data_IF_148485634648
#
_entry.id   IF_148485634648
#
_cell.length_a   1.000
_cell.length_b   1.000
_cell.length_c   1.000
_cell.angle_alpha   90.00
_cell.angle_beta   90.00
_cell.angle_gamma   90.00
#
_symmetry.space_group_name_H-M   'P 1'
#
loop_
_entity.id
_entity.type
_entity.pdbx_description
1 polymer ?
#
# COMPACT_ATOMS: atom_id res chain seq x y z
N UNK A 1 22.09 4.05 8.79
CA UNK A 1 21.40 5.16 7.46
C UNK A 1 22.10 6.01 7.83
N UNK A 2 22.19 6.81 6.91
CA UNK A 2 22.93 8.64 7.03
C UNK A 2 22.34 9.29 8.36
N UNK A 3 21.19 9.12 8.47
CA UNK A 3 20.61 9.71 9.71
C UNK A 3 20.52 9.02 11.16
N UNK A 4 21.11 7.85 11.32
CA UNK A 4 21.25 7.00 12.76
C UNK A 4 20.12 6.38 12.69
N UNK A 5 18.83 6.18 12.25
CA UNK A 5 17.28 5.89 12.53
C UNK A 5 17.88 4.77 12.60
N UNK A 6 18.12 4.02 11.14
CA UNK A 6 18.25 2.73 11.35
C UNK A 6 19.43 2.07 10.86
N UNK A 7 19.17 0.67 11.89
CA UNK A 7 20.83 0.20 11.59
C UNK A 7 20.86 -0.93 11.41
N UNK A 8 22.02 -1.42 10.55
CA UNK A 8 21.90 -3.26 10.06
C UNK A 8 22.95 -3.53 11.04
N UNK A 9 23.02 -4.62 11.57
CA UNK A 9 23.48 -5.51 12.16
C UNK A 9 23.81 -7.29 11.87
N UNK A 10 24.89 -7.82 12.18
CA UNK A 10 24.68 -9.45 12.57
C UNK A 10 24.52 -9.90 13.91
N UNK A 11 23.49 -10.63 13.73
CA UNK A 11 22.84 -11.41 15.44
C UNK A 11 23.50 -13.06 14.98
N UNK A 12 24.78 -13.31 15.90
CA UNK A 12 25.13 -14.20 16.39
C UNK A 12 24.87 -15.37 17.50
N UNK A 13 24.48 -16.55 17.49
CA UNK A 13 23.56 -17.19 18.62
C UNK A 13 25.01 -17.19 19.60
N UNK A 14 25.11 -16.70 20.44
CA UNK A 14 25.74 -16.99 21.62
C UNK A 14 25.84 -17.69 22.96
N UNK A 15 26.01 -18.81 23.50
CA UNK A 15 26.80 -19.26 22.70
C UNK A 15 26.28 -19.84 21.45
N UNK A 16 27.37 -20.56 20.32
CA UNK A 16 27.00 -21.35 19.80
C UNK A 16 25.91 -22.22 19.40
N UNK A 17 24.66 -22.02 18.98
CA UNK A 17 23.66 -22.98 19.01
C UNK A 17 23.61 -23.94 17.97
N UNK A 18 23.90 -25.74 18.39
CA UNK A 18 24.06 -26.25 16.75
C UNK A 18 22.72 -25.81 15.67
N UNK A 19 22.58 -25.87 14.43
CA UNK A 19 21.52 -25.77 13.64
C UNK A 19 21.23 -24.18 13.73
N UNK A 20 21.68 -23.31 14.75
CA UNK A 20 21.34 -22.11 14.31
C UNK A 20 22.35 -21.04 13.80
N UNK A 21 22.42 -20.29 12.89
CA UNK A 21 23.13 -19.34 11.86
C UNK A 21 22.81 -18.18 11.97
N UNK A 22 24.40 -17.46 12.24
CA UNK A 22 24.26 -15.85 11.81
C UNK A 22 23.70 -14.96 10.92
N UNK A 23 22.69 -14.34 11.78
CA UNK A 23 21.44 -13.61 10.90
C UNK A 23 21.57 -12.17 11.15
N UNK A 24 21.24 -11.52 9.53
CA UNK A 24 21.32 -9.96 9.48
C UNK A 24 20.20 -9.48 9.62
N UNK A 25 20.18 -8.38 10.52
CA UNK A 25 18.69 -7.47 11.18
C UNK A 25 18.76 -6.08 10.49
N UNK A 26 17.92 -5.92 10.60
CA UNK A 26 17.69 -4.27 10.88
C UNK A 26 16.81 -3.59 11.30
N UNK A 27 17.33 -2.94 12.57
CA UNK A 27 16.09 -2.05 13.66
C UNK A 27 16.11 -0.97 13.38
N UNK A 28 14.87 0.01 13.59
CA UNK A 28 14.80 1.16 13.44
C UNK A 28 14.44 1.49 14.78
N UNK A 29 15.08 2.90 14.97
CA UNK A 29 14.08 3.67 16.38
C UNK A 29 12.93 4.21 16.68
N UNK A 30 12.25 4.04 15.52
CA UNK A 30 10.76 4.41 15.99
C UNK A 30 10.20 3.67 16.51
N UNK A 31 10.55 2.42 16.64
CA UNK A 31 9.42 1.51 17.38
C UNK A 31 8.88 0.28 16.31
N UNK A 32 9.71 0.00 15.05
CA UNK A 32 9.29 -0.84 14.64
C UNK A 32 9.76 -1.88 15.12
N UNK A 33 10.33 -1.97 15.39
CA UNK A 33 11.00 -3.25 15.56
C UNK A 33 12.16 -4.25 15.63
N UNK A 34 12.59 -4.94 15.71
CA UNK A 34 14.20 -5.52 14.92
C UNK A 34 13.68 -7.21 13.90
N UNK A 35 14.01 -6.37 12.53
CA UNK A 35 13.65 -7.14 11.72
C UNK A 35 14.89 -8.32 10.98
N UNK A 36 14.48 -9.78 11.03
CA UNK A 36 15.00 -10.74 10.28
C UNK A 36 15.16 -10.16 9.03
N UNK A 37 16.53 -9.31 7.86
CA UNK A 37 16.21 -9.59 6.67
C UNK A 37 16.97 -10.73 5.74
N UNK A 38 18.45 -11.86 6.59
CA UNK A 38 18.31 -13.12 5.86
C UNK A 38 17.36 -13.60 6.58
N UNK A 39 15.58 -13.93 5.47
CA UNK A 39 14.86 -14.83 5.78
C UNK A 39 14.76 -15.12 4.33
N UNK A 40 14.07 -16.48 4.10
CA UNK A 40 13.40 -16.96 2.21
C UNK A 40 12.12 -15.92 2.34
N UNK A 41 11.31 -16.26 0.88
CA UNK A 41 10.39 -16.06 0.34
C UNK A 41 8.98 -16.36 1.42
N UNK A 42 9.07 -17.29 2.45
CA UNK A 42 7.92 -17.80 3.80
C UNK A 42 8.47 -17.20 4.49
N UNK A 43 9.43 -16.36 5.16
CA UNK A 43 9.94 -15.75 6.25
C UNK A 43 10.30 -16.21 6.85
N UNK A 44 11.16 -17.35 6.58
CA UNK A 44 11.75 -18.54 7.57
C UNK A 44 13.24 -17.99 7.48
N UNK A 45 13.71 -17.93 8.63
CA UNK A 45 15.42 -17.49 8.50
C UNK A 45 16.58 -18.34 7.55
N UNK A 46 17.56 -17.81 7.15
CA UNK A 46 18.64 -17.96 6.48
C UNK A 46 18.99 -19.73 7.31
N UNK A 47 19.33 -21.06 6.53
CA UNK A 47 19.48 -21.91 6.81
C UNK A 47 21.01 -21.95 7.15
N UNK A 48 21.92 -21.03 6.62
CA UNK A 48 23.45 -20.90 7.06
C UNK A 48 23.59 -19.26 7.35
N UNK A 49 25.11 -18.76 7.47
CA UNK A 49 25.83 -17.88 7.80
C UNK A 49 25.47 -16.85 7.05
N UNK A 50 24.83 -15.06 7.30
CA UNK A 50 24.53 -14.49 6.83
C UNK A 50 25.36 -13.16 7.48
N UNK A 51 26.24 -12.19 6.78
CA UNK A 51 27.26 -11.64 7.29
C UNK A 51 27.65 -10.26 6.57
N UNK A 52 28.17 -9.22 6.80
CA UNK A 52 28.81 -8.22 5.85
C UNK A 52 27.24 -7.13 5.45
N UNK A 53 26.41 -6.89 6.69
CA UNK A 53 25.45 -6.27 6.14
C UNK A 53 25.98 -4.45 6.06
N UNK A 54 25.73 -4.41 4.93
CA UNK A 54 25.18 -2.97 4.29
C UNK A 54 24.00 -2.06 4.49
N UNK A 55 23.43 -1.01 4.72
CA UNK A 55 22.60 -0.03 4.61
C UNK A 55 22.55 0.91 3.65
N UNK A 56 21.49 0.99 2.48
CA UNK A 56 21.43 2.60 1.77
C UNK A 56 21.87 3.70 2.87
N UNK A 57 21.99 4.32 2.43
CA UNK A 57 21.87 5.99 2.97
C UNK A 57 20.39 6.54 3.54
N UNK A 58 19.22 6.34 2.71
CA UNK A 58 17.99 6.47 3.18
C UNK A 58 17.30 4.95 4.02
N UNK A 59 18.05 4.23 4.49
CA UNK A 59 17.64 3.17 5.07
C UNK A 59 16.71 2.26 4.81
N UNK A 60 16.28 2.17 3.58
CA UNK A 60 15.30 1.23 3.05
C UNK A 60 15.47 0.10 1.99
N UNK A 61 17.23 -0.24 1.93
CA UNK A 61 18.24 -0.99 1.50
C UNK A 61 18.69 -1.59 2.31
N UNK A 62 18.76 -2.50 2.25
CA UNK A 62 19.93 -3.74 3.09
C UNK A 62 20.51 -4.87 1.66
N UNK A 63 21.85 -4.36 1.86
CA UNK A 63 22.91 -5.48 1.05
C UNK A 63 23.39 -6.45 2.03
N UNK A 64 23.67 -7.56 2.17
CA UNK A 64 24.62 -8.74 3.15
C UNK A 64 25.05 -9.48 1.94
N UNK A 65 26.15 -10.47 2.63
CA UNK A 65 26.59 -12.20 2.35
C UNK A 65 26.19 -12.92 2.48
N UNK A 66 25.33 -14.32 2.13
CA UNK A 66 24.75 -15.37 2.87
C UNK A 66 25.06 -16.64 2.23
N UNK A 67 25.78 -17.71 2.95
CA UNK A 67 26.05 -18.70 2.37
C UNK A 67 24.48 -19.62 2.32
N UNK A 68 23.17 -19.21 2.89
CA UNK A 68 22.33 -19.83 2.96
C UNK A 68 21.63 -20.07 1.56
N UNK A 69 20.72 -21.39 1.41
CA UNK A 69 20.17 -21.79 0.07
C UNK A 69 19.13 -21.37 -0.02
N UNK A 70 18.02 -20.89 1.10
CA UNK A 70 16.53 -20.85 1.00
C UNK A 70 16.51 -19.68 1.05
N UNK A 71 17.55 -18.46 0.70
CA UNK A 71 16.51 -17.26 0.71
C UNK A 71 15.80 -17.16 -0.33
N UNK A 72 16.32 -18.05 -1.55
CA UNK A 72 15.46 -17.38 -2.88
C UNK A 72 14.66 -18.74 -3.16
N UNK A 73 15.38 -19.32 -2.74
CA UNK A 73 14.67 -21.32 -2.75
C UNK A 73 14.64 -21.60 -4.16
N UNK A 74 15.91 -21.40 -4.52
CA UNK A 74 17.07 -22.02 -5.39
C UNK A 74 17.64 -23.50 -4.97
N UNK A 75 17.79 -23.83 -5.94
CA UNK A 75 19.00 -25.42 -5.62
C UNK A 75 19.98 -25.37 -5.99
N UNK A 76 20.71 -24.51 -5.66
CA UNK A 76 21.84 -23.97 -5.89
C UNK A 76 23.22 -24.77 -4.86
N UNK A 77 24.18 -25.13 -5.05
CA UNK A 77 25.29 -25.78 -4.46
C UNK A 77 25.36 -24.71 -3.44
N UNK A 78 25.89 -24.76 -2.12
CA UNK A 78 25.99 -23.90 -1.19
C UNK A 78 27.34 -22.97 -1.58
N UNK A 79 27.63 -21.68 -1.27
CA UNK A 79 28.25 -20.78 -1.46
C UNK A 79 28.21 -19.28 -1.22
N UNK A 80 28.74 -18.50 -0.56
CA UNK A 80 28.63 -17.13 -0.37
C UNK A 80 28.15 -16.40 -0.98
N UNK A 81 26.85 -15.71 -1.26
CA UNK A 81 26.47 -15.18 -2.62
C UNK A 81 25.64 -13.67 -1.92
N UNK A 82 26.06 -12.75 -2.38
CA UNK A 82 25.00 -11.34 -2.25
C UNK A 82 23.93 -10.93 -2.96
N UNK A 83 23.01 -10.53 -2.01
CA UNK A 83 21.79 -10.05 -1.78
C UNK A 83 21.65 -8.46 -1.48
N UNK A 84 20.43 -8.29 -1.98
CA UNK A 84 19.88 -6.71 -1.96
C UNK A 84 18.34 -7.28 -1.38
N UNK A 85 17.85 -6.01 -0.38
CA UNK A 85 16.37 -6.68 0.03
C UNK A 85 16.44 -5.12 0.52
N UNK A 86 14.81 -4.73 0.48
CA UNK A 86 14.11 -3.39 0.73
C UNK A 86 13.69 -3.72 2.19
N UNK A 87 13.89 -3.29 3.37
CA UNK A 87 13.95 -3.67 4.53
C UNK A 87 12.02 -3.45 5.18
N UNK A 88 11.10 -3.05 4.31
CA UNK A 88 9.99 -3.27 4.24
C UNK A 88 9.13 -3.93 3.26
N UNK A 89 10.24 -4.94 2.89
CA UNK A 89 9.41 -5.85 1.67
C UNK A 89 9.86 -6.81 1.87
N UNK A 90 9.88 -8.60 2.22
CA UNK A 90 10.25 -9.86 2.52
C UNK A 90 10.13 -10.28 1.10
N UNK A 91 9.21 -10.20 0.32
CA UNK A 91 9.50 -10.54 -1.13
C UNK A 91 10.18 -10.22 -1.90
N UNK A 92 11.29 -8.90 -1.85
CA UNK A 92 12.17 -8.12 -2.50
C UNK A 92 13.32 -8.29 -2.80
N UNK A 93 14.01 -9.57 -2.36
CA UNK A 93 15.34 -9.86 -2.43
C UNK A 93 15.74 -10.15 -4.14
N UNK A 94 17.07 -9.60 -4.18
CA UNK A 94 17.61 -10.09 -5.16
C UNK A 94 18.91 -10.27 -5.06
N UNK A 95 19.49 -11.50 -6.06
CA UNK A 95 21.03 -11.58 -5.71
C UNK A 95 21.56 -10.89 -6.70
N UNK A 96 22.99 -10.83 -6.09
CA UNK A 96 23.72 -9.54 -7.06
C UNK A 96 24.96 -10.42 -7.58
N UNK A 97 25.52 -11.14 -6.97
CA UNK A 97 26.35 -12.15 -6.74
C UNK A 97 26.68 -13.88 -6.38
N UNK A 98 27.39 -14.36 -6.90
CA UNK A 98 27.60 -15.88 -5.87
C UNK A 98 26.82 -17.21 -6.32
N UNK A 99 28.09 -17.60 -7.53
CA UNK A 99 27.75 -18.56 -8.10
C UNK A 99 28.99 -19.09 -8.58
N UNK A 100 30.35 -18.68 -8.73
CA UNK A 100 31.78 -18.78 -8.48
C UNK A 100 32.14 -19.47 -7.02
N UNK A 101 32.97 -21.14 -7.07
CA UNK A 101 33.70 -21.29 -6.40
C UNK A 101 35.10 -21.05 -5.47
N UNK A 102 35.38 -19.59 -6.15
CA UNK A 102 36.60 -18.93 -5.82
C UNK A 102 36.57 -18.55 -4.49
N UNK A 103 36.76 -19.05 -3.34
CA UNK A 103 37.01 -19.00 -1.74
C UNK A 103 37.92 -17.60 -1.73
N UNK A 104 38.94 -17.64 -2.51
CA UNK A 104 39.93 -16.90 -2.60
C UNK A 104 39.52 -15.39 -2.88
N UNK A 105 38.57 -15.05 -2.86
CA UNK A 105 37.82 -13.38 -3.42
C UNK A 105 36.17 -13.83 -3.42
N UNK A 106 36.03 -14.36 -2.39
CA UNK A 106 34.41 -13.95 -2.06
C UNK A 106 33.64 -12.91 -1.94
N UNK A 107 32.48 -12.33 -2.19
CA UNK A 107 32.38 -11.36 -2.39
C UNK A 107 31.78 -10.57 -1.55
N UNK A 108 32.59 -8.68 -1.31
CA UNK A 108 33.08 -8.03 -0.71
C UNK A 108 31.49 -7.28 0.09
N UNK A 109 31.35 -6.96 1.24
CA UNK A 109 30.52 -5.73 1.78
C UNK A 109 29.67 -5.02 0.16
N UNK A 110 28.58 -4.83 0.10
CA UNK A 110 27.68 -3.97 -0.92
C UNK A 110 27.80 -2.34 -0.23
N UNK A 111 28.21 -1.74 -1.38
CA UNK A 111 27.81 -0.20 -1.32
C UNK A 111 26.59 0.42 -2.01
N UNK A 112 26.00 1.25 -1.68
CA UNK A 112 25.11 1.59 -2.20
C UNK A 112 25.29 3.40 -2.75
N UNK A 113 24.67 3.79 -3.76
CA UNK A 113 24.63 5.13 -3.82
C UNK A 113 23.40 5.55 -2.98
N UNK A 114 23.16 6.96 -3.00
CA UNK A 114 22.28 7.79 -2.24
C UNK A 114 21.01 7.38 -2.00
N UNK A 115 20.01 7.01 -3.25
CA UNK A 115 18.86 6.38 -3.60
C UNK A 115 18.38 5.52 -3.46
N UNK A 116 19.56 4.54 -3.00
CA UNK A 116 19.72 2.69 -3.30
C UNK A 116 19.06 1.93 -4.66
N UNK A 117 19.45 2.90 -5.57
CA UNK A 117 19.32 2.36 -7.09
C UNK A 117 20.49 1.71 -7.63
N UNK A 118 21.68 2.20 -7.03
CA UNK A 118 22.79 1.42 -7.74
C UNK A 118 23.49 0.13 -6.35
N UNK A 119 23.65 -0.93 -6.43
CA UNK A 119 24.76 -1.44 -5.87
C UNK A 119 25.95 -1.93 -6.17
N UNK A 120 26.96 -1.25 -5.67
CA UNK A 120 28.53 -1.82 -6.04
C UNK A 120 29.10 -2.43 -5.30
N UNK A 121 29.87 -3.37 -5.68
CA UNK A 121 30.55 -5.01 -4.77
C UNK A 121 31.59 -5.19 -5.69
N UNK A 122 32.33 -6.28 -4.92
CA UNK A 122 33.57 -6.56 -5.31
C UNK A 122 33.31 -8.32 -5.89
N UNK A 123 33.69 -8.99 -6.78
CA UNK A 123 33.62 -10.21 -6.95
C UNK A 123 34.62 -10.66 -8.18
N UNK A 124 35.29 -12.36 -8.02
CA UNK A 124 35.89 -12.62 -8.87
C UNK A 124 35.28 -13.73 -10.05
N UNK A 125 33.91 -13.80 -9.95
CA UNK A 125 32.64 -14.59 -10.68
C UNK A 125 32.29 -13.09 -11.74
N UNK A 126 32.63 -14.01 -13.44
CA UNK A 126 32.41 -13.10 -14.69
C UNK A 126 31.16 -12.91 -14.63
N UNK A 127 30.61 -11.91 -14.11
CA UNK A 127 29.22 -10.89 -14.46
C UNK A 127 28.82 -10.42 -15.77
N UNK A 128 29.79 -10.17 -16.37
CA UNK A 128 29.45 -9.56 -18.10
C UNK A 128 31.02 -10.23 -19.23
N UNK A 129 30.78 -10.46 -19.87
CA UNK A 129 31.15 -11.26 -21.21
C UNK A 129 33.14 -10.47 -21.04
N UNK A 130 33.06 -9.17 -20.43
CA UNK A 130 34.01 -8.37 -20.68
C UNK A 130 35.21 -9.14 -19.88
N UNK A 131 34.85 -9.59 -18.46
CA UNK A 131 35.53 -10.09 -17.40
C UNK A 131 35.70 -11.60 -18.10
N UNK A 132 36.61 -11.66 -17.59
CA UNK A 132 37.39 -13.86 -17.88
C UNK A 132 38.46 -13.75 -17.37
N UNK A 133 38.99 -13.42 -16.50
CA UNK A 133 40.06 -13.15 -15.80
C UNK A 133 40.40 -13.83 -14.17
N UNK A 134 39.17 -14.29 -14.42
CA UNK A 134 39.00 -14.82 -12.58
C UNK A 134 39.70 -14.12 -11.10
N UNK A 135 39.74 -12.85 -11.86
CA UNK A 135 40.23 -12.05 -10.58
C UNK A 135 39.17 -11.08 -10.04
N UNK A 136 39.38 -10.36 -8.68
CA UNK A 136 38.32 -9.65 -8.34
C UNK A 136 38.22 -8.35 -9.11
N UNK A 137 37.07 -7.96 -9.50
CA UNK A 137 36.78 -6.63 -10.12
C UNK A 137 35.84 -6.40 -9.96
N UNK A 138 35.37 -4.60 -9.43
CA UNK A 138 34.41 -3.71 -8.99
C UNK A 138 33.12 -3.75 -10.08
N UNK A 139 31.97 -4.08 -9.58
CA UNK A 139 30.95 -4.13 -10.17
C UNK A 139 29.82 -3.04 -9.78
N UNK A 140 28.86 -2.47 -10.50
CA UNK A 140 28.03 -1.75 -10.10
C UNK A 140 26.40 -2.21 -11.02
N UNK A 141 25.76 -2.40 -10.27
CA UNK A 141 24.31 -3.39 -10.41
C UNK A 141 23.11 -2.50 -10.29
N UNK A 142 22.33 -2.28 -11.21
CA UNK A 142 21.34 -1.91 -10.84
C UNK A 142 20.42 -2.59 -10.36
N UNK A 143 19.73 -1.91 -9.17
CA UNK A 143 19.01 -2.35 -8.01
C UNK A 143 17.47 -1.95 -8.81
N UNK A 144 16.66 -3.13 -9.43
CA UNK A 144 15.30 -2.83 -9.81
C UNK A 144 14.33 -2.97 -8.86
N UNK A 145 13.32 -1.72 -9.46
CA UNK A 145 12.60 -1.76 -8.51
C UNK A 145 10.90 -2.16 -9.06
N UNK A 146 10.13 -2.64 -7.98
CA UNK A 146 8.63 -3.66 -8.49
C UNK A 146 7.54 -2.00 -8.73
N UNK A 147 6.56 -2.68 -9.17
CA UNK A 147 5.16 -1.70 -8.95
C UNK A 147 4.13 -3.08 -8.51
N UNK A 148 3.70 -2.31 -7.88
CA UNK A 148 2.31 -2.97 -7.16
C UNK A 148 0.97 -1.75 -7.03
N UNK A 149 0.00 -2.19 -7.49
CA UNK A 149 -1.35 -1.34 -7.59
C UNK A 149 -2.31 -2.05 -6.94
N UNK A 150 -2.51 -1.32 -5.50
CA UNK A 150 -4.12 -2.02 -5.42
C UNK A 150 -5.14 -0.81 -4.76
N UNK A 151 -6.20 -1.79 -5.03
CA UNK A 151 -6.45 -2.73 -4.95
C UNK A 151 -6.35 -2.98 -6.79
N UNK A 152 -6.20 -4.23 -7.38
CA UNK A 152 -6.06 -4.48 -8.46
C UNK A 152 -8.03 -4.18 -9.36
N UNK A 153 -8.95 -4.03 -8.72
CA UNK A 153 -10.10 -3.88 -9.22
C UNK A 153 -11.00 -2.58 -7.90
N UNK A 154 -11.20 -1.80 -8.99
CA UNK A 154 -12.38 -0.59 -8.09
C UNK A 154 -13.74 -0.73 -8.36
N UNK A 155 -14.69 -1.25 -7.70
CA UNK A 155 -15.84 -1.36 -7.82
C UNK A 155 -16.54 -0.48 -7.45
N UNK A 156 -17.09 1.21 -8.10
CA UNK A 156 -18.22 1.80 -7.57
C UNK A 156 -19.40 1.96 -7.02
N UNK A 157 -19.48 0.63 -7.16
CA UNK A 157 -21.11 0.23 -6.77
C UNK A 157 -21.94 0.74 -7.81
N UNK A 158 -23.24 0.86 -7.17
CA UNK A 158 -24.86 1.74 -7.79
C UNK A 158 -25.04 2.89 -7.68
N UNK A 159 -25.40 3.43 -8.28
CA UNK A 159 -25.88 5.12 -8.33
C UNK A 159 -27.44 4.99 -9.05
N UNK A 160 -28.17 6.05 -8.93
CA UNK A 160 -29.38 6.35 -9.18
C UNK A 160 -29.48 7.56 -10.06
N UNK A 161 -29.70 7.53 -11.03
CA UNK A 161 -30.02 8.43 -12.22
C UNK A 161 -28.46 9.17 -12.57
N UNK A 162 -28.31 10.07 -13.63
CA UNK A 162 -27.45 10.99 -14.13
C UNK A 162 -26.38 11.62 -13.42
N UNK A 163 -26.82 12.29 -11.99
CA UNK A 163 -26.43 12.99 -10.97
C UNK A 163 -25.82 12.34 -10.03
N UNK A 164 -25.26 11.37 -9.83
CA UNK A 164 -24.50 10.82 -8.76
C UNK A 164 -23.06 11.37 -8.62
N UNK A 165 -22.95 11.57 -7.26
CA UNK A 165 -21.91 11.96 -6.58
C UNK A 165 -20.68 11.54 -7.05
N UNK A 166 -19.83 12.45 -7.17
CA UNK A 166 -18.02 11.94 -7.66
C UNK A 166 -17.75 11.22 -5.76
N UNK A 167 -17.85 9.75 -5.85
CA UNK A 167 -17.65 8.60 -5.40
C UNK A 167 -15.87 8.18 -6.27
N UNK A 168 -15.21 8.52 -4.70
CA UNK A 168 -13.79 8.52 -5.04
C UNK A 168 -13.21 7.40 -4.55
N UNK A 169 -12.38 6.34 -4.94
CA UNK A 169 -11.73 5.50 -4.02
C UNK A 169 -10.74 5.32 -4.63
N UNK A 170 -9.73 5.52 -3.16
CA UNK A 170 -8.32 5.69 -3.09
C UNK A 170 -7.58 4.60 -4.05
N UNK A 171 -6.58 4.62 -4.57
CA UNK A 171 -5.51 3.55 -5.65
C UNK A 171 -4.54 3.73 -4.99
N UNK A 172 -3.60 2.87 -4.19
CA UNK A 172 -2.66 2.53 -3.87
C UNK A 172 -1.19 2.28 -4.56
N UNK A 173 -0.49 2.93 -5.04
CA UNK A 173 0.66 2.54 -6.29
C UNK A 173 1.87 2.02 -5.76
N UNK A 174 2.41 1.10 -5.24
CA UNK A 174 3.50 0.86 -3.88
C UNK A 174 4.91 0.44 -4.79
N UNK A 175 5.87 0.72 -4.44
CA UNK A 175 7.38 -0.24 -4.64
C UNK A 175 7.44 -1.32 -3.92
N UNK A 176 7.50 -2.39 -3.92
CA UNK A 176 7.52 -3.35 -3.02
C UNK A 176 9.10 -4.12 -3.43
N UNK A 177 9.56 -3.43 -4.25
CA UNK A 177 11.12 -3.50 -4.83
C UNK A 177 12.05 -3.30 -3.82
N UNK A 178 13.51 -3.89 -4.14
CA UNK A 178 14.18 -2.89 -3.64
C UNK A 178 15.39 -1.59 -4.08
N UNK A 179 14.70 -1.48 -5.38
CA UNK A 179 15.07 -0.25 -6.23
C UNK A 179 14.03 0.69 -6.44
N UNK A 180 14.44 1.84 -6.61
CA UNK A 180 13.50 3.21 -6.39
C UNK A 180 12.71 2.94 -7.93
N UNK A 181 11.29 3.66 -7.69
CA UNK A 181 10.66 2.95 -9.39
C UNK A 181 9.96 4.58 -9.32
N UNK A 182 9.65 5.17 -10.69
CA UNK A 182 9.58 7.11 -11.40
C UNK A 182 7.94 6.38 -11.75
N UNK A 183 6.74 6.56 -11.00
CA UNK A 183 5.44 6.66 -11.69
C UNK A 183 5.51 7.66 -13.38
N UNK A 184 5.40 7.47 -14.20
CA UNK A 184 5.52 7.89 -15.29
C UNK A 184 4.03 8.32 -15.64
N UNK A 185 2.97 7.26 -15.90
CA UNK A 185 1.69 7.78 -16.33
C UNK A 185 0.99 7.30 -15.18
N UNK A 186 -0.77 7.64 -15.33
CA UNK A 186 -1.65 7.07 -15.15
C UNK A 186 -2.71 7.73 -15.63
N UNK A 187 -3.32 6.33 -16.20
CA UNK A 187 -4.59 6.83 -17.19
C UNK A 187 -5.85 5.87 -16.86
N UNK A 188 -6.76 6.69 -17.09
CA UNK A 188 -7.97 6.07 -16.96
C UNK A 188 -8.74 6.32 -18.57
N UNK A 189 -10.10 6.24 -18.82
CA UNK A 189 -10.59 6.11 -19.52
C UNK A 189 -12.31 7.09 -19.33
N UNK A 190 -12.99 8.08 -19.81
CA UNK A 190 -14.27 8.42 -19.23
C UNK A 190 -15.26 7.27 -19.31
N UNK A 191 -15.95 7.12 -18.46
CA UNK A 191 -16.53 7.86 -17.12
C UNK A 191 -15.41 7.64 -16.00
N UNK A 192 -14.80 7.03 -16.00
CA UNK A 192 -13.68 6.75 -14.80
C UNK A 192 -12.29 8.25 -14.70
N UNK A 193 -12.45 8.86 -13.59
CA UNK A 193 -10.79 9.84 -13.76
C UNK A 193 -10.13 9.38 -13.07
N UNK A 194 -8.93 9.45 -13.28
CA UNK A 194 -7.97 9.84 -12.12
C UNK A 194 -7.60 11.01 -11.75
N UNK A 195 -7.31 11.25 -10.27
CA UNK A 195 -6.80 12.43 -9.91
C UNK A 195 -6.00 11.99 -8.91
N UNK A 196 -4.20 13.03 -8.69
CA UNK A 196 -3.33 12.84 -7.90
C UNK A 196 -2.39 13.00 -8.48
N UNK A 197 -0.93 13.12 -7.07
CA UNK A 197 0.48 13.31 -7.65
C UNK A 197 1.28 12.25 -7.61
N UNK A 198 1.05 11.31 -7.99
CA UNK A 198 1.70 10.04 -8.29
C UNK A 198 2.71 10.43 -9.54
N UNK A 199 2.09 10.61 -10.55
CA UNK A 199 2.82 11.13 -11.71
C UNK A 199 3.80 11.86 -11.55
N UNK A 200 5.21 11.42 -12.09
CA UNK A 200 6.18 12.13 -11.83
C UNK A 200 7.31 12.15 -10.65
N UNK A 201 6.37 11.05 -9.85
CA UNK A 201 7.18 10.97 -8.07
C UNK A 201 7.81 10.05 -8.51
N UNK A 202 9.12 9.63 -7.85
CA UNK A 202 9.72 8.38 -7.19
C UNK A 202 9.56 8.13 -5.85
N UNK A 203 9.11 6.85 -6.10
CA UNK A 203 8.62 5.52 -4.85
C UNK A 203 9.74 4.81 -4.49
N UNK A 204 10.53 5.16 -3.79
CA UNK A 204 11.40 4.54 -2.98
C UNK A 204 11.40 2.82 -2.35
N UNK A 205 12.21 2.12 -2.15
CA UNK A 205 11.95 0.82 -1.62
C UNK A 205 10.83 0.74 -0.69
N UNK A 206 10.12 -0.30 -0.50
CA UNK A 206 9.37 -0.21 0.17
C UNK A 206 7.75 0.75 0.31
N UNK A 207 8.06 1.85 -0.26
CA UNK A 207 6.86 2.81 -0.03
C UNK A 207 5.84 3.01 -1.33
N UNK A 208 4.92 3.40 -0.88
CA UNK A 208 3.77 4.22 -1.76
C UNK A 208 3.81 5.27 -1.46
N UNK A 209 2.45 5.39 -3.03
CA UNK A 209 1.56 7.05 -3.37
C UNK A 209 0.51 6.68 -3.22
N UNK A 210 -0.92 7.35 -3.11
CA UNK A 210 -2.11 7.16 -2.84
C UNK A 210 -2.14 8.37 -3.66
N UNK A 211 -3.01 7.57 -5.08
CA UNK A 211 -4.02 8.50 -6.02
C UNK A 211 -5.47 8.04 -5.48
N UNK A 212 -6.30 8.40 -6.07
CA UNK A 212 -7.62 9.13 -6.13
C UNK A 212 -8.39 8.71 -7.96
N UNK A 213 -9.59 7.38 -7.88
CA UNK A 213 -9.97 7.26 -8.97
C UNK A 213 -11.47 7.95 -8.89
N UNK A 214 -12.16 8.85 -9.71
CA UNK A 214 -13.43 8.97 -9.19
C UNK A 214 -14.72 8.64 -10.49
N UNK A 215 -15.38 8.60 -10.22
CA UNK A 215 -16.53 7.83 -11.21
C UNK A 215 -17.80 9.26 -11.65
N UNK A 216 -17.58 9.37 -12.77
CA UNK A 216 -18.81 11.02 -13.51
C UNK A 216 -19.56 10.19 -14.73
N UNK A 217 -20.70 9.90 -14.29
CA UNK A 217 -21.66 8.94 -15.55
C UNK A 217 -22.17 9.92 -16.22
N UNK A 218 -22.34 9.45 -17.58
CA UNK A 218 -22.94 10.03 -18.24
C UNK A 218 -24.37 9.64 -19.13
N UNK A 219 -24.04 8.39 -18.79
CA UNK A 219 -24.93 7.34 -19.48
C UNK A 219 -25.34 5.98 -18.50
N UNK A 220 -26.79 5.69 -18.51
CA UNK A 220 -27.18 4.60 -17.75
C UNK A 220 -26.53 3.21 -18.04
N UNK A 221 -26.94 2.17 -17.15
CA UNK A 221 -26.33 0.99 -17.37
C UNK A 221 -25.13 0.90 -16.59
N UNK A 222 -24.59 -0.56 -16.98
CA UNK A 222 -23.10 -0.89 -16.43
C UNK A 222 -21.88 -0.40 -17.48
N UNK A 223 -21.34 0.55 -16.66
CA UNK A 223 -20.39 1.13 -17.00
C UNK A 223 -18.83 0.42 -16.66
N UNK A 224 -17.95 0.18 -17.48
CA UNK A 224 -16.63 -0.91 -17.19
C UNK A 224 -15.23 0.05 -17.60
N UNK A 225 -14.31 -0.10 -17.42
CA UNK A 225 -13.11 0.49 -17.91
C UNK A 225 -11.85 0.17 -17.08
N UNK A 226 -10.81 0.40 -17.64
CA UNK A 226 -9.72 0.21 -17.35
C UNK A 226 -8.29 1.22 -16.73
N UNK A 227 -7.95 1.49 -15.57
CA UNK A 227 -6.98 2.25 -15.44
C UNK A 227 -5.42 2.02 -15.56
N UNK A 228 -4.53 1.97 -16.19
CA UNK A 228 -3.16 1.87 -16.43
C UNK A 228 -2.17 2.55 -15.77
N UNK A 229 -1.56 2.27 -14.93
CA UNK A 229 -0.32 2.73 -14.33
C UNK A 229 0.98 2.34 -15.16
N UNK A 230 1.80 3.20 -15.27
CA UNK A 230 3.08 3.56 -16.03
C UNK A 230 4.33 3.96 -15.22
N UNK A 231 5.20 3.09 -14.65
CA UNK A 231 6.65 3.64 -14.30
C UNK A 231 8.02 2.71 -14.84
N UNK A 232 8.82 3.55 -14.11
CA UNK A 232 10.22 3.24 -14.86
C UNK A 232 11.22 3.13 -13.53
N UNK A 233 11.96 1.95 -14.02
CA UNK A 233 12.89 1.83 -13.04
C UNK A 233 14.20 3.17 -13.31
N UNK A 234 14.83 3.30 -12.16
CA UNK A 234 15.46 4.48 -12.09
C UNK A 234 17.06 4.62 -12.96
N UNK A 235 17.81 3.52 -13.39
CA UNK A 235 19.05 3.40 -14.40
C UNK A 235 18.55 2.79 -15.67
N UNK A 236 18.29 1.45 -15.55
CA UNK A 236 17.91 0.48 -16.90
C UNK A 236 16.62 1.35 -17.50
N UNK A 237 15.38 2.12 -17.06
CA UNK A 237 14.74 2.66 -17.62
C UNK A 237 13.39 1.66 -18.08
N UNK A 238 13.11 0.30 -17.38
CA UNK A 238 12.53 -0.63 -18.08
C UNK A 238 11.38 -0.18 -17.08
N UNK A 239 9.94 -0.28 -18.46
CA UNK A 239 9.13 -0.08 -18.12
C UNK A 239 8.13 -0.60 -17.36
N UNK A 240 8.02 -0.99 -16.08
CA UNK A 240 6.70 -1.33 -15.27
C UNK A 240 4.99 -0.86 -15.78
N UNK A 241 4.57 -1.69 -15.52
CA UNK A 241 3.03 -1.56 -16.26
C UNK A 241 1.81 -2.20 -15.17
N UNK A 242 0.88 -1.75 -14.61
CA UNK A 242 0.25 -1.87 -13.93
C UNK A 242 -1.25 -1.85 -14.32
N UNK A 243 -2.54 -2.71 -14.33
CA UNK A 243 -3.61 -2.55 -14.67
C UNK A 243 -4.89 -2.75 -13.57
N UNK A 244 -5.85 -1.94 -13.50
CA UNK A 244 -6.58 -1.84 -12.39
C UNK A 244 -8.46 -1.73 -13.39
N UNK A 245 -9.11 -3.36 -13.04
CA UNK A 245 -10.55 -2.83 -13.55
C UNK A 245 -10.94 -2.19 -12.71
N UNK A 246 -11.96 -1.54 -13.99
CA UNK A 246 -13.31 -0.14 -13.22
C UNK A 246 -14.50 -0.77 -13.39
N UNK A 247 -15.89 -0.37 -12.47
CA UNK A 247 -16.69 -0.75 -12.73
C UNK A 247 -17.38 -0.10 -11.98
N UNK A 248 -19.23 0.27 -12.76
CA UNK A 248 -20.05 1.06 -11.52
C UNK A 248 -21.29 0.85 -12.20
N UNK A 249 -21.91 1.05 -12.04
CA UNK A 249 -24.05 0.58 -12.63
C UNK A 249 -24.35 1.63 -12.07
N UNK A 250 -25.32 2.70 -13.49
CA UNK A 250 -25.94 3.70 -13.49
C UNK A 250 -27.70 3.14 -13.86
N UNK A 251 -28.73 3.08 -12.55
CA UNK A 251 -29.80 2.66 -12.86
C UNK A 251 -30.97 3.73 -13.29
N UNK A 252 -31.82 3.82 -13.74
CA UNK A 252 -32.91 4.31 -13.65
C UNK A 252 -33.74 5.01 -12.15
N UNK A 253 -34.04 6.68 -12.21
CA UNK A 253 -35.13 7.05 -11.19
C UNK A 253 -35.73 6.14 -10.83
N UNK A 254 -36.56 5.37 -9.80
CA UNK A 254 -37.29 4.65 -9.68
C UNK A 254 -38.90 5.79 -9.84
N UNK A 255 -39.82 5.27 -10.73
CA UNK A 255 -40.93 6.61 -10.75
C UNK A 255 -41.92 6.65 -9.54
N UNK A 256 -41.93 7.81 -9.48
CA UNK A 256 -42.95 8.11 -8.23
C UNK A 256 -44.07 7.29 -7.71
N UNK A 257 -44.17 6.46 -6.57
CA UNK A 257 -45.56 5.38 -6.47
C UNK A 257 -46.81 6.83 -6.96
N UNK A 258 -47.27 6.12 -7.79
CA UNK A 258 -48.28 7.06 -8.60
C UNK A 258 -49.56 6.93 -7.67
N UNK A 259 -49.39 8.43 -6.48
CA UNK A 259 -50.67 8.93 -5.93
C UNK A 259 -52.38 8.27 -6.26
N UNK A 260 -52.69 7.45 -5.62
CA UNK A 260 -53.79 6.58 -5.35
C UNK A 260 -54.98 7.89 -4.99
N UNK A 261 -55.66 8.35 -6.37
CA UNK A 261 -57.21 8.85 -5.91
C UNK A 261 -57.99 8.14 -5.23
N UNK A 262 -58.02 8.40 -3.81
CA UNK A 262 -59.08 8.42 -3.12
C UNK A 262 -59.78 9.69 -2.72
N UNK A 263 -61.00 10.06 -3.30
CA UNK A 263 -61.60 11.38 -2.71
C UNK A 263 -62.47 10.85 -1.49
N UNK A 264 -62.03 12.23 -0.52
CA UNK A 264 -63.29 12.28 0.35
C UNK A 264 -62.68 13.33 1.67
N UNK A 265 -63.43 14.70 1.90
CA UNK A 265 -63.78 15.02 3.15
C UNK A 265 -62.95 15.45 4.31
N UNK A 266 -63.09 16.98 4.05
CA UNK A 266 -63.12 18.44 5.05
C UNK A 266 -62.79 17.70 6.22
N UNK A 267 -62.51 18.92 6.93
CA UNK A 267 -62.30 19.88 8.22
C UNK A 267 -60.50 19.61 8.80
N UNK A 268 -60.35 20.84 8.94
CA UNK A 268 -58.85 21.31 9.50
C UNK A 268 -58.55 21.26 11.02
N UNK A 269 -57.24 20.81 10.71
CA UNK A 269 -56.54 21.35 12.50
C UNK A 269 -55.46 22.12 12.08
N UNK A 270 -54.58 23.00 12.38
CA UNK A 270 -53.12 23.40 12.18
C UNK A 270 -52.50 22.84 13.71
N UNK A 271 -51.75 21.79 13.59
CA UNK A 271 -51.24 21.33 14.72
C UNK A 271 -49.88 20.49 14.23
N UNK A 272 -48.76 21.13 14.52
CA UNK A 272 -47.30 20.12 14.74
C UNK A 272 -46.82 19.40 13.57
N UNK A 273 -46.02 20.21 12.71
CA UNK A 273 -44.71 19.98 12.51
C UNK A 273 -44.25 18.83 13.04
N UNK A 274 -44.02 17.47 12.92
CA UNK A 274 -43.71 16.19 13.53
C UNK A 274 -42.68 16.76 14.08
N UNK A 275 -41.96 16.62 15.64
CA UNK A 275 -40.39 16.99 16.06
C UNK A 275 -39.57 16.06 15.27
N UNK A 276 -38.37 17.36 14.58
CA UNK A 276 -36.96 16.43 14.24
C UNK A 276 -36.78 15.19 15.85
N UNK A 277 -36.75 14.62 14.63
CA UNK A 277 -37.09 13.20 15.71
C UNK A 277 -34.89 13.38 16.30
N UNK A 278 -34.62 13.27 17.48
CA UNK A 278 -33.80 12.57 17.75
C UNK A 278 -32.67 11.77 16.89
N UNK A 279 -31.21 12.19 17.45
CA UNK A 279 -30.19 11.38 17.06
C UNK A 279 -30.38 9.82 17.20
N UNK A 280 -29.93 8.98 16.70
CA UNK A 280 -30.34 7.28 17.00
C UNK A 280 -30.31 6.40 16.53
N UNK A 281 -30.71 6.77 14.85
CA UNK A 281 -30.77 5.73 14.03
C UNK A 281 -29.31 5.17 13.09
N UNK A 282 -28.60 6.24 12.82
CA UNK A 282 -27.64 6.21 12.05
C UNK A 282 -26.57 5.13 12.52
N UNK A 283 -26.27 4.01 11.67
CA UNK A 283 -25.14 3.21 11.88
C UNK A 283 -23.97 3.00 10.92
N UNK A 284 -22.77 2.85 11.48
CA UNK A 284 -21.52 2.82 10.49
C UNK A 284 -21.11 1.34 10.73
N UNK A 285 -20.93 0.75 9.17
CA UNK A 285 -20.19 -0.73 9.23
C UNK A 285 -18.87 -0.24 8.80
N UNK A 286 -17.64 -0.98 9.19
CA UNK A 286 -16.75 -0.92 8.69
C UNK A 286 -15.89 -2.05 7.57
N UNK A 287 -15.29 -2.42 6.64
CA UNK A 287 -14.98 -3.18 5.94
C UNK A 287 -13.24 -3.21 5.39
N UNK A 288 -12.52 -4.08 5.32
CA UNK A 288 -12.70 -5.19 6.62
C UNK A 288 -12.56 -4.63 7.46
N UNK A 289 -12.58 -4.96 8.85
CA UNK A 289 -12.51 -5.00 10.25
C UNK A 289 -11.38 -4.84 11.02
N UNK A 290 -10.60 -5.43 10.60
CA UNK A 290 -8.60 -4.99 10.29
C UNK A 290 -8.28 -4.34 9.80
N UNK A 291 -7.51 -3.22 9.65
CA UNK A 291 -6.49 -2.75 8.22
C UNK A 291 -5.31 -2.35 9.08
N UNK A 292 -4.34 -2.51 7.73
CA UNK A 292 -3.14 -2.21 7.90
C UNK A 292 -2.90 -0.35 7.57
N UNK A 293 -1.65 0.34 8.46
CA UNK A 293 -1.12 1.21 8.29
C UNK A 293 -0.48 1.83 7.03
N UNK A 294 -1.34 2.97 6.08
CA UNK A 294 -1.30 3.36 4.89
C UNK A 294 -2.40 2.32 4.12
N UNK A 295 -3.03 1.06 4.66
CA UNK A 295 -4.45 0.88 3.46
C UNK A 295 -5.93 1.60 4.07
N UNK A 296 -6.49 1.16 3.27
CA UNK A 296 -7.87 1.98 2.76
C UNK A 296 -9.23 1.21 3.36
N UNK A 297 -9.67 1.59 4.16
CA UNK A 297 -10.70 0.79 4.59
C UNK A 297 -12.71 1.31 4.04
N UNK A 298 -13.21 0.11 3.78
CA UNK A 298 -14.68 1.00 3.51
C UNK A 298 -15.68 1.22 4.71
N UNK A 299 -16.23 2.13 4.74
CA UNK A 299 -17.17 2.61 5.71
C UNK A 299 -18.49 2.85 4.34
N UNK A 300 -19.55 2.17 5.14
CA UNK A 300 -20.95 2.04 5.16
C UNK A 300 -22.00 2.36 5.96
N UNK A 301 -22.52 3.44 5.73
CA UNK A 301 -23.49 3.81 6.79
C UNK A 301 -25.20 4.29 6.08
N UNK A 302 -26.22 3.48 6.79
CA UNK A 302 -27.35 3.96 6.72
C UNK A 302 -28.22 4.27 7.74
N UNK A 303 -29.43 4.95 7.43
CA UNK A 303 -30.24 5.69 8.75
C UNK A 303 -29.68 7.12 8.75
N UNK A 304 -29.07 7.67 8.15
CA UNK A 304 -28.60 9.40 8.09
C UNK A 304 -29.79 9.97 7.50
N UNK A 305 -29.93 11.32 7.81
CA UNK A 305 -30.98 12.06 7.30
C UNK A 305 -30.72 12.75 5.89
N UNK A 306 -31.58 12.33 4.71
CA UNK A 306 -31.31 12.30 3.43
C UNK A 306 -30.76 13.63 2.70
N UNK A 307 -29.87 13.56 1.97
CA UNK A 307 -29.09 14.77 1.37
C UNK A 307 -28.27 15.73 2.34
N UNK A 308 -27.97 14.79 3.62
CA UNK A 308 -27.15 15.71 4.50
C UNK A 308 -25.43 15.66 4.27
N UNK A 309 -24.72 16.69 4.84
CA UNK A 309 -23.11 16.15 4.29
C UNK A 309 -23.00 16.18 5.83
N UNK A 310 -21.80 14.45 5.95
CA UNK A 310 -21.80 14.27 7.01
C UNK A 310 -20.06 14.14 7.20
N UNK A 311 -19.35 14.89 7.86
CA UNK A 311 -18.09 14.76 8.17
C UNK A 311 -17.84 13.56 8.97
N UNK A 312 -17.10 12.71 8.30
CA UNK A 312 -16.22 11.53 8.44
C UNK A 312 -14.45 11.78 9.07
N UNK A 313 -14.65 11.31 10.35
CA UNK A 313 -13.31 11.39 11.44
C UNK A 313 -12.37 10.18 12.09
N UNK A 314 -11.57 10.22 11.85
CA UNK A 314 -10.51 9.24 12.34
C UNK A 314 -10.00 9.29 13.74
N UNK A 315 -10.08 8.60 15.02
CA UNK A 315 -9.70 9.19 16.19
C UNK A 315 -10.08 10.58 16.38
N UNK A 316 -9.01 10.72 16.81
CA UNK A 316 -8.86 12.92 17.73
C UNK A 316 -8.65 13.16 16.55
N UNK A 317 -8.23 13.05 15.58
CA UNK A 317 -7.00 13.49 14.28
C UNK A 317 -7.56 14.32 13.49
N UNK A 318 -8.42 15.19 13.49
CA UNK A 318 -9.37 15.96 12.58
C UNK A 318 -9.96 15.47 11.19
N UNK A 319 -10.64 16.12 10.36
CA UNK A 319 -11.93 15.54 9.21
C UNK A 319 -10.97 15.06 8.85
N UNK A 320 -11.31 14.00 7.97
CA UNK A 320 -10.28 12.52 7.17
C UNK A 320 -11.28 12.97 5.82
N UNK A 321 -12.74 12.93 5.52
CA UNK A 321 -13.51 13.12 4.26
C UNK A 321 -14.72 13.46 5.04
N UNK A 322 -14.89 14.65 3.68
CA UNK A 322 -16.90 15.04 4.00
C UNK A 322 -17.72 13.73 3.15
N UNK A 323 -18.71 13.58 3.77
CA UNK A 323 -19.46 12.15 2.23
C UNK A 323 -20.76 12.83 2.59
N UNK A 324 -21.76 12.63 1.46
CA UNK A 324 -22.85 13.40 1.25
C UNK A 324 -23.98 11.87 0.98
N UNK A 325 -24.83 11.83 1.46
CA UNK A 325 -25.66 11.06 2.12
C UNK A 325 -27.13 11.44 0.52
N UNK A 326 -26.92 9.46 0.84
CA UNK A 326 -28.24 9.78 -0.70
C UNK A 326 -29.12 9.88 -0.13
N UNK A 327 -30.60 9.92 -0.91
CA UNK A 327 -32.00 10.55 -0.83
C UNK A 327 -31.87 8.93 -0.11
N UNK A 328 -31.58 8.06 0.25
CA UNK A 328 -32.46 7.03 0.68
C UNK A 328 -31.55 6.99 2.42
N UNK A 329 -31.26 7.81 2.50
CA UNK A 329 -30.22 7.61 4.21
C UNK A 329 -29.44 7.41 4.18
N UNK A 330 -28.51 6.39 3.37
CA UNK A 330 -27.06 6.08 3.08
C UNK A 330 -25.96 6.77 2.65
N UNK A 331 -25.31 6.21 3.18
CA UNK A 331 -23.49 6.53 2.41
C UNK A 331 -22.46 6.04 2.21
N UNK A 332 -21.80 5.62 1.78
CA UNK A 332 -20.59 4.85 1.61
C UNK A 332 -19.02 5.92 1.69
N UNK A 333 -18.22 5.67 2.15
CA UNK A 333 -17.31 6.40 2.13
C UNK A 333 -15.82 5.59 2.18
N UNK A 334 -14.64 5.82 1.41
CA UNK A 334 -13.40 5.10 1.75
C UNK A 334 -12.25 6.21 2.71
N UNK A 335 -12.04 5.21 3.89
CA UNK A 335 -11.47 6.19 4.92
C UNK A 335 -9.98 6.04 4.27
N UNK A 336 -8.44 6.35 4.58
CA UNK A 336 -7.78 5.94 4.41
C UNK A 336 -7.08 5.78 6.00
N UNK A 337 -6.24 4.46 6.38
CA UNK A 337 -5.49 4.47 7.34
C UNK A 337 -4.53 5.40 7.50
N UNK A 338 -4.09 6.36 8.00
CA UNK A 338 -3.16 6.66 8.46
C UNK A 338 -1.59 6.08 8.32
N UNK A 339 -0.70 6.00 7.34
CA UNK A 339 0.21 5.45 8.01
C UNK A 339 1.27 5.63 8.58
N UNK A 340 0.88 6.68 9.60
CA UNK A 340 1.58 6.99 11.03
C UNK A 340 0.62 5.96 12.03
N UNK A 341 -0.48 5.84 11.74
CA UNK A 341 -1.30 5.00 12.77
C UNK A 341 -1.03 4.07 13.67
N UNK A 342 -1.18 3.73 14.90
CA UNK A 342 -0.71 2.98 15.77
C UNK A 342 -1.21 1.99 15.97
N UNK A 343 -0.58 0.86 16.21
CA UNK A 343 -1.42 -0.76 16.11
C UNK A 343 -2.62 -0.55 17.23
N UNK A 344 -3.60 -1.21 17.17
CA UNK A 344 -4.30 -0.93 18.30
C UNK A 344 -6.17 -0.75 17.85
N UNK A 345 -7.27 -0.70 18.78
CA UNK A 345 -8.24 0.09 18.43
C UNK A 345 -8.52 1.69 17.84
N UNK A 346 -8.86 1.63 16.73
CA UNK A 346 -9.48 2.61 16.01
C UNK A 346 -10.77 2.96 16.16
N UNK A 347 -11.08 4.04 15.35
CA UNK A 347 -12.71 4.41 15.43
C UNK A 347 -12.74 5.43 14.25
N UNK A 348 -13.45 5.36 13.55
CA UNK A 348 -14.32 6.56 12.33
C UNK A 348 -15.31 7.02 13.12
N UNK A 349 -15.71 8.22 13.34
CA UNK A 349 -16.61 8.94 13.39
C UNK A 349 -17.24 9.67 12.40
N UNK A 350 -19.03 9.84 12.27
CA UNK A 350 -19.62 10.44 11.63
C UNK A 350 -19.68 11.55 12.89
N UNK A 351 -20.10 13.22 11.83
CA UNK A 351 -20.77 13.78 12.74
C UNK A 351 -21.50 15.04 11.50
N UNK A 352 -22.54 15.41 12.11
CA UNK A 352 -23.18 16.25 11.37
C UNK A 352 -21.93 17.96 10.93
N UNK A 353 -23.11 18.73 10.48
CA UNK A 353 -22.42 20.20 10.14
C UNK A 353 -22.42 21.04 11.41
N UNK A 354 -22.31 20.66 12.54
CA UNK A 354 -22.38 21.55 14.01
C UNK A 354 -21.33 20.53 14.73
N UNK A 355 -21.10 19.51 14.11
CA UNK A 355 -19.69 19.15 15.21
C UNK A 355 -20.52 17.68 15.71
N UNK A 356 -21.61 17.38 15.91
CA UNK A 356 -22.85 16.33 16.36
C UNK A 356 -22.59 15.04 16.10
N UNK A 357 -22.01 14.05 17.09
CA UNK A 357 -21.76 12.94 16.88
C UNK A 357 -22.90 12.55 16.25
N UNK A 358 -23.17 11.54 15.34
CA UNK A 358 -24.32 10.32 14.73
C UNK A 358 -24.34 9.27 14.83
N UNK A 359 -23.17 8.50 14.24
CA UNK A 359 -22.71 7.39 14.72
C UNK A 359 -21.08 7.15 14.41
N UNK A 360 -20.80 5.67 14.79
CA UNK A 360 -19.33 5.13 15.19
C UNK A 360 -19.12 4.10 14.52
N UNK A 361 -18.20 3.67 14.24
CA UNK A 361 -17.57 2.18 13.62
C UNK A 361 -16.42 2.02 14.13
N UNK A 362 -16.39 0.88 14.98
CA UNK A 362 -15.01 0.86 15.54
C UNK A 362 -13.91 0.13 14.37
N UNK A 363 -12.30 -0.41 14.07
CA UNK A 363 -11.73 -1.19 13.17
C UNK A 363 -10.39 -1.39 14.25
N UNK A 364 -9.86 -2.58 13.77
CA UNK A 364 -8.51 -2.66 14.71
C UNK A 364 -7.54 -2.30 13.28
N UNK A 365 -6.56 -1.64 13.81
CA UNK A 365 -5.16 -1.02 13.05
C UNK A 365 -4.46 -2.43 13.29
N UNK A 366 -3.88 -3.42 12.79
CA UNK A 366 -3.25 -4.10 12.97
C UNK A 366 -1.48 -3.58 12.81
N UNK A 367 -0.39 -4.14 13.45
CA UNK A 367 0.59 -3.91 13.94
C UNK A 367 1.20 -3.51 12.33
N UNK A 368 2.35 -2.94 12.25
CA UNK A 368 2.81 -2.50 11.02
C UNK A 368 3.64 -4.01 10.72
N UNK A 369 4.18 -4.48 9.94
CA UNK A 369 4.14 -5.81 9.52
C UNK A 369 5.99 -5.65 9.79
N UNK A 370 6.79 -6.46 10.71
CA UNK A 370 7.50 -6.49 11.44
C UNK A 370 9.08 -7.19 10.22
#
# INVERSE_FOLDING_TARGET
SSNGRTIAFVRRPEPPVPGEAAQVLVTDERGDGTRTMSTGGSGAPGNADSTRPALSPDGRVVGFASAATNLEGDTLPSGLRLYVRAVGSPDSIVRLAGLGESEDAGPSAVAFDAGGAVAAFTTAESLTDEDANERPDVYAHAVAGRLAVEPAALDFGTFTGKSATRTAIPLRIANPGPGPVTVHSVTSAAPFVHRGSCVGRTIPAGEACIAVVSFAPHDLGRQTGTLEVKARTALDGTVLASGVDLVAVVEEPSPPDGDGKGAGGDSGERSGAPPSTRPGTAVLSVSPTVARPGSVVRIQGSGFTPGERVTLTWGTAGPVQQADVTPEGTLTAYVPVAGQANAGPGSVTASDGRGELLAYTGLLVAPRPG
#
